data_IF_035016436062
#
_entry.id   IF_035016436062
#
_cell.length_a   1.000
_cell.length_b   1.000
_cell.length_c   1.000
_cell.angle_alpha   90.00
_cell.angle_beta   90.00
_cell.angle_gamma   90.00
#
_symmetry.space_group_name_H-M   'P 1'
#
loop_
_entity.id
_entity.type
_entity.pdbx_description
1 polymer ?
#
# COMPACT_ATOMS: atom_id res chain seq x y z
N UNK A 1 -1.12 -26.75 -1.13
CA UNK A 1 -0.93 -25.42 -1.06
C UNK A 1 0.43 -25.16 -1.33
N UNK A 2 1.61 -24.52 -1.94
CA UNK A 2 2.69 -23.99 -1.25
C UNK A 2 2.97 -22.50 -1.26
N UNK A 3 3.43 -22.07 0.21
CA UNK A 3 3.78 -20.61 0.36
C UNK A 3 5.03 -20.56 -0.72
N UNK A 4 4.98 -18.88 -1.09
CA UNK A 4 5.78 -18.00 -1.64
C UNK A 4 6.25 -17.19 -1.15
N UNK A 5 5.38 -16.59 -0.28
CA UNK A 5 5.84 -15.26 0.17
C UNK A 5 4.73 -15.44 1.52
N UNK A 6 6.07 -15.05 2.43
CA UNK A 6 5.09 -14.63 3.72
C UNK A 6 5.18 -13.10 4.31
N UNK A 7 4.20 -12.04 5.03
CA UNK A 7 4.15 -11.03 5.14
C UNK A 7 4.11 -10.83 6.54
N UNK A 8 4.91 -9.91 7.08
CA UNK A 8 4.98 -9.74 8.44
C UNK A 8 3.58 -8.16 8.65
N UNK A 9 3.58 -8.25 10.08
CA UNK A 9 3.61 -6.93 10.63
C UNK A 9 5.05 -6.14 11.06
N UNK A 10 4.73 -5.52 11.60
CA UNK A 10 6.08 -4.19 12.26
C UNK A 10 6.61 -4.80 13.43
N UNK A 11 5.79 -5.68 14.30
CA UNK A 11 6.17 -6.76 14.88
C UNK A 11 6.84 -7.89 14.66
N UNK A 12 7.01 -8.64 13.20
CA UNK A 12 7.71 -9.74 12.49
C UNK A 12 6.65 -10.71 12.82
N UNK A 13 5.22 -10.53 13.22
CA UNK A 13 4.06 -11.59 13.00
C UNK A 13 4.09 -11.51 11.87
N UNK A 14 3.71 -12.85 11.43
CA UNK A 14 3.17 -13.64 9.73
C UNK A 14 1.99 -13.17 10.46
N UNK A 15 1.38 -12.03 9.04
CA UNK A 15 -0.06 -11.97 8.95
C UNK A 15 -0.72 -12.51 7.45
N UNK A 16 -0.27 -12.51 6.73
CA UNK A 16 -0.67 -12.54 5.26
C UNK A 16 0.10 -14.01 4.40
N UNK A 17 -0.45 -14.72 3.60
CA UNK A 17 0.48 -15.96 3.12
C UNK A 17 0.03 -15.73 1.35
N UNK A 18 1.21 -15.83 0.80
CA UNK A 18 0.70 -15.81 -0.64
C UNK A 18 1.25 -17.10 -1.46
N UNK A 19 0.44 -18.00 -2.07
CA UNK A 19 0.31 -19.37 -2.85
C UNK A 19 1.57 -18.99 -3.83
N UNK A 20 1.80 -20.32 -4.50
CA UNK A 20 2.40 -20.53 -5.81
C UNK A 20 1.35 -20.29 -7.14
N UNK A 21 0.03 -19.93 -6.32
CA UNK A 21 -0.93 -19.90 -6.98
C UNK A 21 -0.91 -18.38 -7.11
N UNK A 22 -0.26 -17.94 -6.42
CA UNK A 22 -1.08 -16.47 -6.10
C UNK A 22 -2.30 -15.96 -5.05
N UNK A 23 -2.47 -16.87 -4.90
CA UNK A 23 -3.58 -17.05 -3.46
C UNK A 23 -3.20 -16.03 -2.64
N UNK A 24 -4.06 -15.50 -2.16
CA UNK A 24 -3.17 -14.52 -0.90
C UNK A 24 -4.58 -14.79 0.53
N UNK A 25 -3.87 -15.33 1.04
CA UNK A 25 -4.54 -15.87 2.70
C UNK A 25 -3.89 -14.97 3.90
N UNK A 26 -5.23 -14.77 4.59
CA UNK A 26 -4.78 -13.83 6.38
C UNK A 26 -4.48 -14.69 6.76
N UNK A 27 -4.10 -14.69 8.03
CA UNK A 27 -3.73 -15.90 8.66
C UNK A 27 -5.00 -16.35 9.50
N UNK A 28 -5.98 -16.57 9.53
CA UNK A 28 -6.72 -16.99 10.06
C UNK A 28 -7.67 -18.58 8.87
N UNK A 29 -7.52 -17.60 7.76
CA UNK A 29 -7.73 -18.43 6.55
C UNK A 29 -6.41 -19.56 6.55
N UNK A 30 -4.85 -18.80 6.84
CA UNK A 30 -4.10 -19.71 6.59
C UNK A 30 -3.98 -20.92 7.42
N UNK A 31 -4.62 -20.63 8.98
CA UNK A 31 -4.74 -21.42 10.28
C UNK A 31 -5.64 -22.56 9.86
N UNK A 32 -6.84 -22.10 8.94
CA UNK A 32 -8.09 -22.89 8.20
C UNK A 32 -7.18 -24.11 7.39
N UNK A 33 -6.11 -23.70 6.02
CA UNK A 33 -5.78 -24.65 5.08
C UNK A 33 -4.70 -25.14 6.08
N UNK A 34 -3.93 -24.70 6.88
CA UNK A 34 -3.30 -25.95 7.57
C UNK A 34 -3.68 -26.88 8.16
N UNK A 35 -4.65 -26.28 9.12
CA UNK A 35 -5.07 -27.52 9.83
C UNK A 35 -6.29 -28.65 9.29
N UNK A 36 -6.42 -28.78 7.76
CA UNK A 36 -6.99 -29.24 7.17
C UNK A 36 -5.79 -30.18 6.11
N UNK A 37 -4.25 -29.70 6.44
CA UNK A 37 -3.07 -29.87 5.22
C UNK A 37 -3.32 -29.71 4.11
N UNK A 38 -4.24 -28.29 3.99
CA UNK A 38 -3.90 -28.24 2.61
C UNK A 38 -3.14 -27.11 2.44
N UNK A 39 -1.77 -26.66 3.36
CA UNK A 39 -0.95 -25.75 3.14
C UNK A 39 0.24 -26.51 3.34
N UNK A 40 1.15 -27.21 2.79
CA UNK A 40 2.35 -27.71 2.30
C UNK A 40 3.64 -27.45 3.01
N UNK A 41 3.70 -28.20 4.00
CA UNK A 41 5.38 -28.15 4.77
C UNK A 41 4.41 -27.14 6.13
N UNK A 42 3.59 -27.06 6.38
CA UNK A 42 2.81 -26.26 7.65
C UNK A 42 1.90 -27.27 8.64
N UNK A 43 2.45 -26.54 10.18
CA UNK A 43 1.61 -27.32 11.43
C UNK A 43 0.96 -25.92 11.98
N UNK A 44 0.04 -26.11 12.56
CA UNK A 44 -0.57 -25.22 13.42
C UNK A 44 -0.09 -25.18 14.73
N UNK A 45 0.07 -23.82 15.43
CA UNK A 45 0.77 -23.60 16.88
C UNK A 45 -0.45 -23.18 17.98
N UNK A 46 -0.67 -23.60 19.08
CA UNK A 46 -2.08 -23.03 19.77
C UNK A 46 -1.15 -22.50 21.11
N UNK A 47 -1.35 -21.17 21.14
CA UNK A 47 -1.36 -20.56 22.94
C UNK A 47 -2.04 -19.72 23.32
N UNK A 48 -2.15 -19.40 24.17
CA UNK A 48 -3.35 -19.00 25.02
C UNK A 48 -3.45 -17.93 24.70
N UNK A 49 -2.46 -16.96 23.80
CA UNK A 49 -2.48 -15.52 23.04
C UNK A 49 -3.50 -15.96 21.53
N UNK A 50 -3.53 -17.38 21.21
CA UNK A 50 -4.19 -17.18 19.88
C UNK A 50 -3.37 -18.87 19.20
N UNK A 51 -3.84 -19.18 17.92
CA UNK A 51 -2.98 -19.73 16.75
C UNK A 51 -2.46 -18.93 16.13
N UNK A 52 -1.31 -19.85 15.56
CA UNK A 52 -0.41 -19.31 14.44
C UNK A 52 0.24 -20.56 13.89
N UNK A 53 1.01 -20.10 12.68
CA UNK A 53 1.18 -21.15 11.81
C UNK A 53 2.89 -21.28 11.51
N UNK A 54 3.79 -22.60 11.30
CA UNK A 54 4.75 -22.53 11.70
C UNK A 54 5.30 -23.56 10.09
N UNK A 55 7.04 -23.31 10.04
CA UNK A 55 7.08 -24.56 8.84
C UNK A 55 7.71 -25.61 9.68
N UNK A 56 7.18 -26.55 8.87
CA UNK A 56 7.41 -28.03 9.54
C UNK A 56 8.97 -28.11 9.68
N UNK A 57 9.71 -29.34 10.29
CA UNK A 57 10.81 -29.09 10.42
C UNK A 57 11.56 -30.07 9.45
N UNK A 58 10.94 -30.33 8.16
CA UNK A 58 11.15 -31.49 7.22
C UNK A 58 11.37 -30.84 6.26
N UNK A 59 11.01 -29.48 6.45
CA UNK A 59 10.53 -28.51 5.21
C UNK A 59 12.40 -27.75 4.86
N UNK A 60 12.79 -27.68 3.44
CA UNK A 60 13.84 -27.32 2.31
C UNK A 60 14.13 -25.80 3.38
N UNK A 61 15.22 -25.40 4.04
CA UNK A 61 15.42 -24.00 3.98
C UNK A 61 14.71 -22.78 3.32
N UNK A 62 15.17 -23.25 2.28
CA UNK A 62 14.48 -22.27 0.80
C UNK A 62 13.03 -21.85 0.92
N UNK A 63 12.35 -22.50 1.25
CA UNK A 63 10.79 -22.94 1.55
C UNK A 63 10.34 -22.79 2.87
N UNK A 64 11.50 -22.18 4.34
CA UNK A 64 11.09 -21.59 5.43
C UNK A 64 10.01 -20.28 5.22
N UNK A 65 9.37 -20.51 6.48
CA UNK A 65 8.50 -18.87 6.58
C UNK A 65 9.53 -17.62 6.53
N UNK A 66 10.45 -18.31 7.53
CA UNK A 66 12.24 -17.00 7.75
C UNK A 66 12.31 -16.73 6.67
N UNK A 67 12.49 -17.83 5.67
CA UNK A 67 13.37 -17.20 4.00
C UNK A 67 12.43 -16.53 3.20
N UNK A 68 10.79 -17.03 3.69
CA UNK A 68 9.79 -16.51 2.48
C UNK A 68 9.51 -15.48 3.36
N UNK A 69 9.43 -14.75 4.24
CA UNK A 69 9.35 -13.77 4.99
C UNK A 69 9.46 -12.57 4.32
N UNK A 70 9.00 -11.36 4.18
CA UNK A 70 9.09 -9.85 4.16
C UNK A 70 7.97 -8.91 5.06
N UNK A 71 8.61 -7.73 5.31
CA UNK A 71 7.64 -6.95 5.96
C UNK A 71 7.26 -6.13 5.15
N UNK A 72 5.76 -6.04 5.87
CA UNK A 72 4.50 -4.93 4.98
C UNK A 72 5.22 -3.79 5.04
N UNK A 73 6.32 -3.38 5.47
CA UNK A 73 6.96 -1.89 5.17
C UNK A 73 8.23 -2.32 3.71
N UNK A 74 8.46 -3.06 3.77
CA UNK A 74 9.34 -3.26 2.91
C UNK A 74 8.84 -4.04 1.56
N UNK A 75 7.36 -4.12 1.55
CA UNK A 75 6.82 -4.06 0.39
C UNK A 75 5.73 -3.05 0.20
N UNK A 76 6.07 -1.79 0.75
CA UNK A 76 5.43 -0.64 0.78
C UNK A 76 6.57 0.12 -0.08
N UNK A 77 7.97 -0.08 0.91
CA UNK A 77 8.64 0.60 0.10
C UNK A 77 9.54 0.35 -0.86
N UNK A 78 8.90 -0.97 -1.49
CA UNK A 78 9.22 -1.28 -2.41
C UNK A 78 8.06 -0.64 -3.66
N UNK A 79 7.09 -0.66 -3.29
CA UNK A 79 6.04 -0.28 -4.43
C UNK A 79 6.44 1.13 -4.62
N UNK A 80 6.88 2.29 -3.38
CA UNK A 80 6.97 3.62 -3.56
C UNK A 80 8.02 3.51 -4.81
N UNK A 81 9.80 2.51 -4.62
CA UNK A 81 10.74 3.01 -5.26
C UNK A 81 11.41 3.79 -4.54
N UNK A 82 11.19 3.45 -2.86
CA UNK A 82 12.12 4.36 -1.77
C UNK A 82 13.27 3.22 -1.07
N UNK A 83 13.35 2.17 -2.08
CA UNK A 83 14.24 0.91 -1.07
C UNK A 83 13.92 -0.17 -2.20
N UNK A 84 15.40 -0.50 -2.78
CA UNK A 84 15.65 -1.31 -3.87
C UNK A 84 16.40 -2.53 -3.67
N UNK A 85 16.23 -3.25 -2.55
CA UNK A 85 16.29 -4.37 -1.48
C UNK A 85 15.18 -5.03 -2.31
N UNK A 86 15.41 -5.95 -3.19
CA UNK A 86 14.75 -7.16 -3.70
C UNK A 86 15.07 -8.41 -2.93
N UNK A 87 14.23 -9.19 -1.93
CA UNK A 87 14.45 -9.93 -1.57
C UNK A 87 14.07 -11.19 -2.34
N UNK A 88 14.84 -12.11 -2.45
CA UNK A 88 14.43 -13.51 -3.27
C UNK A 88 12.95 -13.83 -2.71
N UNK A 89 12.38 -13.72 -2.13
CA UNK A 89 10.85 -14.15 -2.02
C UNK A 89 9.89 -13.28 -2.47
N UNK A 90 10.14 -11.87 -2.45
CA UNK A 90 9.58 -11.19 -3.16
C UNK A 90 9.78 -11.06 -5.11
N UNK A 91 10.65 -11.09 -5.44
CA UNK A 91 11.47 -11.60 -6.51
C UNK A 91 10.78 -12.55 -7.19
N UNK A 92 10.69 -13.72 -6.47
CA UNK A 92 9.66 -15.03 -6.50
C UNK A 92 8.18 -14.37 -7.10
N UNK A 93 7.98 -14.29 -6.13
CA UNK A 93 6.19 -13.38 -6.51
C UNK A 93 6.72 -12.55 -7.40
N UNK A 94 6.69 -11.63 -7.74
CA UNK A 94 6.96 -10.95 -8.45
C UNK A 94 7.27 -11.57 -9.99
N UNK A 95 8.11 -12.04 -9.85
CA UNK A 95 7.49 -13.67 -11.22
C UNK A 95 6.38 -13.56 -11.65
N UNK A 96 6.31 -14.83 -10.41
CA UNK A 96 4.63 -15.22 -10.40
C UNK A 96 3.63 -14.21 -10.82
N UNK A 97 3.99 -13.26 -10.40
CA UNK A 97 2.63 -12.29 -10.81
C UNK A 97 2.68 -12.02 -12.39
N UNK A 98 3.97 -11.63 -13.01
CA UNK A 98 4.12 -10.84 -14.07
C UNK A 98 3.70 -12.35 -15.03
N UNK A 99 4.09 -13.21 -14.51
CA UNK A 99 3.42 -14.61 -15.62
C UNK A 99 2.17 -14.70 -15.60
N UNK A 100 1.33 -14.16 -14.49
CA UNK A 100 0.07 -14.53 -14.52
C UNK A 100 -0.54 -13.46 -15.39
N UNK A 101 -0.10 -12.48 -15.93
CA UNK A 101 -0.44 -11.95 -16.85
C UNK A 101 -0.30 -11.78 -18.08
N UNK A 102 -2.20 -11.80 -18.68
CA UNK A 102 -2.02 -12.50 -19.76
C UNK A 102 -1.59 -11.73 -21.04
N UNK A 103 -1.08 -12.70 -22.39
CA UNK A 103 -0.45 -12.02 -23.67
C UNK A 103 -1.89 -11.73 -24.32
N UNK A 104 -1.63 -10.54 -25.45
CA UNK A 104 -2.09 -9.59 -26.03
C UNK A 104 -3.23 -8.37 -25.47
N UNK A 105 -2.76 -8.13 -24.37
CA UNK A 105 -3.87 -7.28 -23.27
C UNK A 105 -3.05 -5.66 -23.28
N UNK A 106 -3.36 -4.54 -22.95
CA UNK A 106 -3.24 -3.52 -23.07
C UNK A 106 -2.31 -3.30 -21.19
N UNK A 107 -0.86 -2.73 -21.19
CA UNK A 107 -0.44 -2.75 -20.06
C UNK A 107 -0.24 -1.40 -20.05
N UNK A 108 0.10 -1.15 -18.49
CA UNK A 108 0.77 0.35 -18.19
C UNK A 108 2.36 -0.50 -17.14
N UNK A 109 3.44 0.41 -18.14
CA UNK A 109 4.41 -0.11 -17.69
C UNK A 109 5.08 0.96 -16.49
N UNK A 110 4.80 1.04 -14.96
CA UNK A 110 5.59 2.50 -14.05
C UNK A 110 7.10 1.63 -13.86
N UNK A 111 7.43 2.82 -13.89
CA UNK A 111 9.44 3.28 -13.87
C UNK A 111 9.92 2.01 -12.85
N UNK A 112 10.58 1.11 -13.20
CA UNK A 112 10.97 0.26 -11.95
C UNK A 112 10.28 -0.24 -11.32
N UNK A 113 9.00 -0.69 -12.11
CA UNK A 113 7.96 -0.99 -11.33
C UNK A 113 7.56 -2.66 -12.44
N UNK A 114 6.64 -3.44 -11.45
CA UNK A 114 5.92 -4.94 -12.58
C UNK A 114 4.96 -3.99 -13.41
N UNK A 115 4.60 -4.14 -14.84
CA UNK A 115 3.61 -4.12 -15.73
C UNK A 115 2.44 -4.18 -14.63
N UNK A 116 1.47 -3.64 -15.06
CA UNK A 116 -0.15 -3.83 -14.51
C UNK A 116 -1.32 -3.59 -15.46
N UNK A 117 -2.08 -4.29 -16.08
CA UNK A 117 -3.57 -4.26 -16.75
C UNK A 117 -3.90 -2.87 -16.84
N UNK A 118 -3.91 -2.23 -18.26
CA UNK A 118 -4.81 -0.92 -18.08
C UNK A 118 -6.35 -1.22 -17.80
N UNK A 119 -6.84 -2.21 -17.86
CA UNK A 119 -8.15 -2.35 -17.11
C UNK A 119 -8.69 -2.04 -15.84
N UNK A 120 -7.86 -3.31 -15.22
CA UNK A 120 -7.86 -3.24 -13.51
C UNK A 120 -7.56 -1.77 -12.83
N UNK A 121 -6.71 -0.86 -13.76
CA UNK A 121 -6.19 0.34 -13.01
C UNK A 121 -7.58 1.24 -13.57
N UNK A 122 -8.18 1.23 -14.58
CA UNK A 122 -9.34 1.75 -15.08
C UNK A 122 -10.47 1.18 -14.15
N UNK A 123 -10.70 -0.23 -13.73
CA UNK A 123 -11.74 0.07 -12.64
C UNK A 123 -11.41 0.49 -11.19
N UNK A 124 -10.34 1.26 -11.24
CA UNK A 124 -10.11 1.42 -9.44
C UNK A 124 -10.24 3.02 -10.08
N UNK A 125 -9.68 3.47 -10.72
CA UNK A 125 -9.69 4.57 -10.79
C UNK A 125 -10.65 5.47 -11.52
N UNK A 126 -12.14 5.18 -12.36
CA UNK A 126 -12.86 5.73 -12.66
C UNK A 126 -14.03 5.50 -11.63
N UNK A 127 -14.11 4.99 -10.33
CA UNK A 127 -14.60 5.46 -9.32
C UNK A 127 -14.93 6.78 -8.45
N UNK A 128 -13.37 7.43 -8.79
CA UNK A 128 -13.28 8.49 -8.29
C UNK A 128 -12.86 9.86 -9.21
N UNK A 129 -13.74 9.76 -10.57
CA UNK A 129 -13.48 10.69 -12.02
C UNK A 129 -14.15 12.19 -10.64
N UNK A 130 -15.27 12.02 -10.20
CA UNK A 130 -15.93 13.10 -9.96
C UNK A 130 -15.12 13.86 -8.91
N UNK A 131 -14.56 13.25 -7.77
CA UNK A 131 -13.97 13.40 -6.72
C UNK A 131 -12.36 14.78 -7.60
N UNK A 132 -11.86 13.42 -8.35
CA UNK A 132 -10.96 14.18 -8.86
C UNK A 132 -10.89 15.71 -9.67
N UNK A 133 -11.88 15.39 -10.25
CA UNK A 133 -12.45 17.04 -11.03
C UNK A 133 -12.74 17.73 -10.11
N UNK A 134 -13.43 17.86 -9.15
CA UNK A 134 -13.81 18.80 -7.76
C UNK A 134 -12.98 18.83 -7.08
N UNK A 135 -11.41 18.34 -6.48
CA UNK A 135 -10.41 18.43 -6.76
C UNK A 135 -9.30 19.29 -7.06
N UNK A 136 -9.43 19.30 -8.24
CA UNK A 136 -8.47 19.92 -9.60
C UNK A 136 -9.13 21.52 -9.46
N UNK A 137 -10.61 21.25 -9.33
CA UNK A 137 -11.56 22.74 -9.41
C UNK A 137 -10.65 23.28 -7.87
N UNK A 138 -11.56 22.90 -7.10
CA UNK A 138 -10.84 23.64 -5.90
C UNK A 138 -9.41 23.99 -5.44
N UNK A 139 -8.82 23.76 -6.21
CA UNK A 139 -6.81 23.50 -5.98
C UNK A 139 -6.36 24.22 -7.13
N UNK A 140 -7.22 24.85 -8.18
CA UNK A 140 -6.87 25.46 -9.32
C UNK A 140 -5.52 24.80 -10.23
N UNK A 141 -5.99 23.44 -10.66
CA UNK A 141 -5.02 22.67 -11.10
C UNK A 141 -5.34 21.72 -12.26
N UNK A 142 -4.48 21.50 -13.01
CA UNK A 142 -4.88 20.45 -14.11
C UNK A 142 -4.98 19.18 -13.70
N UNK A 143 -6.64 18.37 -13.59
CA UNK A 143 -6.98 17.27 -13.73
C UNK A 143 -6.42 16.16 -14.23
N UNK A 144 -6.05 16.42 -15.26
CA UNK A 144 -4.53 15.40 -16.09
C UNK A 144 -3.27 15.09 -15.50
N UNK A 145 -2.90 16.44 -14.51
CA UNK A 145 -1.76 15.92 -13.66
C UNK A 145 -1.99 15.42 -12.52
N UNK A 146 -3.68 15.58 -11.58
CA UNK A 146 -3.89 14.54 -10.88
C UNK A 146 -4.34 13.63 -11.04
N UNK A 147 -4.52 12.94 -12.41
CA UNK A 147 -5.17 12.12 -12.78
C UNK A 147 -4.00 10.72 -13.19
N UNK A 148 -3.05 11.49 -13.47
CA UNK A 148 -1.80 10.83 -14.17
C UNK A 148 -0.67 10.53 -12.84
N UNK A 149 -1.12 11.29 -11.54
CA UNK A 149 -0.29 10.94 -10.50
C UNK A 149 -1.20 9.80 -10.04
N UNK A 150 -2.46 9.85 -10.17
CA UNK A 150 -3.30 8.72 -9.01
C UNK A 150 -3.20 7.21 -10.06
N UNK A 151 -3.08 7.95 -11.40
CA UNK A 151 -2.81 6.37 -12.50
C UNK A 151 -1.50 5.73 -11.96
N UNK A 152 -0.14 6.25 -12.14
CA UNK A 152 1.15 6.12 -11.69
C UNK A 152 1.13 5.05 -10.19
N UNK A 153 0.64 6.36 -9.04
CA UNK A 153 0.37 5.34 -7.68
C UNK A 153 -0.32 3.91 -7.62
N UNK A 154 -1.61 3.88 -8.52
CA UNK A 154 -2.37 2.74 -8.36
C UNK A 154 -1.75 1.57 -9.29
N UNK A 155 -1.22 1.81 -10.36
CA UNK A 155 -0.17 1.26 -11.23
C UNK A 155 1.08 0.69 -10.21
N UNK A 156 1.76 1.47 -9.74
CA UNK A 156 2.73 1.03 -8.83
C UNK A 156 2.32 -0.12 -7.22
N UNK A 157 1.30 -0.04 -6.54
CA UNK A 157 0.39 -0.54 -5.97
C UNK A 157 -0.22 -1.70 -6.04
N UNK A 158 -0.69 -1.84 -6.93
CA UNK A 158 -1.55 -2.88 -7.62
C UNK A 158 -0.96 -4.31 -7.34
N UNK A 159 0.11 -4.53 -7.71
CA UNK A 159 0.49 -6.05 -7.57
C UNK A 159 0.01 -6.34 -6.16
N UNK A 160 0.41 -5.25 -5.28
CA UNK A 160 0.92 -5.63 -3.47
C UNK A 160 -0.71 -5.02 -3.19
N UNK A 161 -1.59 -5.02 -3.66
CA UNK A 161 -2.83 -4.10 -3.10
C UNK A 161 -3.33 -4.97 -2.03
N UNK A 162 -3.67 -6.11 -2.72
CA UNK A 162 -4.55 -7.26 -1.64
C UNK A 162 -4.16 -7.85 -0.33
N UNK A 163 -2.26 -8.06 -0.53
CA UNK A 163 -1.65 -7.67 1.00
C UNK A 163 -1.62 -6.72 1.87
N UNK A 164 -1.20 -5.40 1.02
CA UNK A 164 -1.62 -4.04 1.90
C UNK A 164 -2.77 -3.81 2.33
N UNK A 165 -4.16 -4.25 1.47
CA UNK A 165 -5.34 -4.31 2.54
C UNK A 165 -5.53 -5.14 3.71
N UNK A 166 -5.26 -6.39 3.59
CA UNK A 166 -4.95 -7.23 4.20
C UNK A 166 -4.24 -6.79 5.97
N UNK A 167 -3.09 -6.13 6.07
CA UNK A 167 -2.47 -5.68 6.67
C UNK A 167 -2.64 -4.77 7.36
N UNK A 168 -3.63 -3.29 6.72
CA UNK A 168 -4.55 -2.27 7.02
C UNK A 168 -4.14 -1.54 8.26
N UNK A 169 -4.34 -1.30 9.18
CA UNK A 169 -3.33 -0.56 10.58
C UNK A 169 -1.93 -0.93 10.90
N UNK A 170 -2.04 -2.70 10.99
CA UNK A 170 -0.57 -3.09 11.33
C UNK A 170 0.28 -2.61 10.54
N UNK A 171 0.44 -1.84 9.42
CA UNK A 171 1.48 -1.56 9.20
C UNK A 171 1.77 -0.07 9.43
N UNK A 172 1.10 0.43 10.43
CA UNK A 172 1.64 1.94 10.82
C UNK A 172 2.50 2.72 11.61
N UNK A 173 3.72 1.77 11.72
CA UNK A 173 4.77 1.78 12.04
C UNK A 173 5.19 3.45 12.03
N UNK A 174 5.75 3.86 11.23
CA UNK A 174 6.75 5.29 10.74
C UNK A 174 6.09 5.65 8.73
N UNK A 175 6.01 6.47 9.06
CA UNK A 175 5.76 7.15 7.56
C UNK A 175 5.12 7.02 6.27
N UNK A 176 3.98 5.95 6.82
CA UNK A 176 3.21 5.40 5.28
C UNK A 176 2.71 6.20 4.47
N UNK A 177 3.07 5.97 3.38
CA UNK A 177 1.64 6.59 2.38
C UNK A 177 0.20 5.69 2.49
N UNK A 178 -0.58 6.17 2.09
CA UNK A 178 -2.13 5.92 2.14
C UNK A 178 -3.54 6.16 1.15
N UNK A 179 -3.89 5.23 0.89
CA UNK A 179 -5.18 5.57 0.11
C UNK A 179 -4.38 5.62 -1.83
N UNK A 180 -5.55 6.19 -2.50
CA UNK A 180 -5.55 5.76 -3.56
C UNK A 180 -4.17 6.48 -4.39
N UNK A 181 -4.35 7.71 -3.77
CA UNK A 181 -2.90 8.63 -4.34
C UNK A 181 -1.88 9.04 -2.98
N UNK A 182 -1.77 7.56 -2.48
CA UNK A 182 -0.44 7.41 -1.82
C UNK A 182 -0.04 8.42 -1.20
N UNK A 183 -0.85 9.39 -0.15
CA UNK A 183 -0.28 10.60 0.35
C UNK A 183 0.04 10.14 1.94
N UNK A 184 1.26 10.65 1.88
CA UNK A 184 1.92 10.32 3.34
C UNK A 184 1.80 10.85 4.33
N UNK A 185 0.99 10.46 5.59
CA UNK A 185 0.24 10.67 7.02
C UNK A 185 1.00 12.23 7.42
N UNK A 186 2.30 12.58 7.16
CA UNK A 186 3.21 12.93 8.03
C UNK A 186 3.10 14.69 6.82
N UNK A 187 2.74 14.23 5.46
CA UNK A 187 2.61 14.94 4.60
C UNK A 187 1.18 16.10 4.34
N UNK A 188 0.27 15.24 4.47
CA UNK A 188 -1.04 15.07 5.21
C UNK A 188 -0.99 16.17 6.36
N UNK A 189 -0.56 15.73 7.65
CA UNK A 189 -0.57 17.10 8.68
C UNK A 189 0.37 18.14 8.31
N UNK A 190 0.91 18.25 7.77
CA UNK A 190 1.99 19.41 6.91
C UNK A 190 1.10 20.81 6.17
N UNK A 191 -0.05 19.62 5.32
CA UNK A 191 -0.90 20.51 4.67
C UNK A 191 -2.29 21.35 5.46
N UNK A 192 -2.38 20.47 6.48
CA UNK A 192 -3.37 20.95 7.30
C UNK A 192 -2.55 21.81 8.30
N UNK A 193 -1.29 21.68 8.66
CA UNK A 193 -0.81 22.85 9.53
C UNK A 193 -0.61 24.26 8.46
N UNK A 194 -0.46 23.88 7.28
CA UNK A 194 -0.04 24.95 6.40
C UNK A 194 -1.59 25.88 6.15
N UNK A 195 -2.44 25.15 6.27
CA UNK A 195 -4.13 25.62 5.85
C UNK A 195 -4.32 25.35 4.37
N UNK A 196 -3.74 24.18 3.80
CA UNK A 196 -3.78 24.17 2.61
C UNK A 196 -5.19 23.44 2.13
N UNK A 197 -4.92 22.33 3.24
CA UNK A 197 -6.65 21.49 3.44
C UNK A 197 -6.47 20.61 4.54
N UNK A 198 -8.05 21.05 5.27
CA UNK A 198 -8.29 20.57 6.82
C UNK A 198 -9.45 19.57 6.08
N UNK A 199 -9.52 18.14 6.56
CA UNK A 199 -10.23 17.31 5.96
C UNK A 199 -11.60 17.53 7.02
N UNK A 200 -11.35 17.96 8.23
CA UNK A 200 -12.52 18.35 8.95
C UNK A 200 -11.96 19.58 10.13
N UNK A 201 -12.76 21.06 9.73
CA UNK A 201 -12.22 21.79 10.48
C UNK A 201 -12.31 21.92 11.74
N UNK A 202 -13.57 21.26 12.42
CA UNK A 202 -14.43 21.33 13.75
C UNK A 202 -13.74 19.99 14.50
N UNK A 203 -12.31 19.50 13.94
CA UNK A 203 -11.64 18.17 14.81
C UNK A 203 -10.44 19.21 15.58
N UNK A 204 -10.81 19.47 17.00
CA UNK A 204 -9.75 20.06 17.68
C UNK A 204 -8.40 19.24 17.40
N UNK A 205 -7.81 18.56 17.39
CA UNK A 205 -7.08 17.64 17.34
C UNK A 205 -6.21 17.73 16.29
N UNK A 206 -6.67 18.47 14.84
CA UNK A 206 -5.90 18.47 13.76
C UNK A 206 -5.71 20.44 13.81
N UNK A 207 -4.24 20.01 13.19
CA UNK A 207 -3.05 19.60 13.52
C UNK A 207 -2.45 18.92 14.72
N UNK A 208 -2.40 17.84 14.24
CA UNK A 208 -1.30 17.55 15.24
C UNK A 208 0.82 18.28 15.48
N UNK A 209 0.65 18.80 16.30
CA UNK A 209 2.05 19.10 16.90
C UNK A 209 3.39 18.07 16.62
N UNK A 210 4.05 18.72 16.43
CA UNK A 210 5.83 17.90 16.26
C UNK A 210 6.06 16.85 15.74
N UNK A 211 6.22 15.59 15.74
CA UNK A 211 6.68 14.58 14.88
C UNK A 211 5.22 13.44 15.60
N UNK A 212 4.51 12.62 14.34
CA UNK A 212 3.18 12.30 14.58
C UNK A 212 3.80 11.01 15.70
N UNK A 213 3.07 10.67 16.60
CA UNK A 213 2.85 9.39 17.73
C UNK A 213 2.07 8.48 17.02
N UNK A 214 1.98 7.61 17.56
CA UNK A 214 1.31 6.43 16.31
C UNK A 214 -0.64 6.65 16.65
N UNK A 215 -0.71 7.48 18.19
CA UNK A 215 -2.10 7.53 18.04
C UNK A 215 -2.19 8.71 17.11
N UNK A 216 -1.51 9.45 17.15
CA UNK A 216 -2.17 10.75 15.57
C UNK A 216 -1.51 10.00 14.53
N UNK A 217 -1.06 9.03 14.17
CA UNK A 217 -1.16 8.25 12.99
C UNK A 217 -2.54 7.44 12.89
N UNK A 218 -3.41 7.29 13.72
CA UNK A 218 -4.10 5.93 13.38
C UNK A 218 -5.41 7.18 13.32
N UNK A 219 -5.27 8.34 13.88
CA UNK A 219 -6.16 9.42 14.17
C UNK A 219 -6.74 9.93 12.54
N UNK A 220 -5.50 10.51 11.91
CA UNK A 220 -5.14 10.83 10.93
C UNK A 220 -5.40 10.28 9.72
N UNK A 221 -5.16 8.57 9.89
CA UNK A 221 -5.33 8.01 8.65
C UNK A 221 -6.83 7.62 8.35
N UNK A 222 -8.08 7.96 9.44
CA UNK A 222 -9.11 7.36 9.55
C UNK A 222 -9.88 8.84 8.55
N UNK A 223 -8.99 9.56 8.06
CA UNK A 223 -9.49 11.03 7.03
C UNK A 223 -8.81 10.54 5.80
N UNK A 224 -7.40 10.28 5.85
CA UNK A 224 -6.85 10.05 4.77
C UNK A 224 -6.98 8.78 4.29
N UNK A 225 -7.49 7.94 4.56
CA UNK A 225 -8.18 6.71 4.04
C UNK A 225 -9.10 7.07 2.92
N UNK A 226 -10.05 7.94 3.47
CA UNK A 226 -11.07 8.27 2.61
C UNK A 226 -10.85 8.74 1.26
N UNK A 227 -11.32 8.29 -0.10
CA UNK A 227 -10.95 8.68 -1.06
C UNK A 227 -11.03 10.33 -1.42
N UNK A 228 -11.84 11.05 -0.80
CA UNK A 228 -12.64 11.90 -0.80
C UNK A 228 -11.04 12.87 -0.30
N UNK A 229 -10.71 12.76 0.81
CA UNK A 229 -9.92 13.41 1.70
C UNK A 229 -8.43 12.87 1.13
N UNK A 230 -8.43 11.64 0.62
CA UNK A 230 -6.94 11.58 -0.25
C UNK A 230 -6.50 12.50 -1.43
N UNK A 231 -7.36 12.34 -2.24
CA UNK A 231 -7.50 13.00 -3.48
C UNK A 231 -7.25 14.18 -3.58
N UNK A 232 -8.12 14.85 -2.48
CA UNK A 232 -8.11 16.38 -2.00
C UNK A 232 -6.66 16.63 -1.27
N UNK A 233 -6.11 15.94 -0.96
CA UNK A 233 -4.41 15.87 0.19
C UNK A 233 -3.53 15.96 -1.31
N UNK A 234 -3.53 15.11 -2.13
CA UNK A 234 -2.67 15.55 -3.23
C UNK A 234 -2.76 16.22 -4.44
N UNK A 235 -4.27 16.67 -3.92
CA UNK A 235 -4.52 17.98 -5.06
C UNK A 235 -3.88 19.41 -4.14
N UNK A 236 -4.26 19.64 -3.39
CA UNK A 236 -3.58 20.54 -2.42
C UNK A 236 -1.97 20.40 -2.43
N UNK A 237 -1.67 19.29 -2.50
CA UNK A 237 0.06 19.28 -2.66
C UNK A 237 0.44 19.55 -3.79
N UNK A 238 0.00 19.49 -4.86
CA UNK A 238 0.21 20.09 -6.35
C UNK A 238 0.07 21.58 -6.03
N UNK A 239 -1.04 21.74 -5.54
CA UNK A 239 -0.61 23.44 -5.38
C UNK A 239 0.48 23.85 -4.87
N UNK A 240 0.57 23.36 -3.95
CA UNK A 240 1.43 23.88 -2.26
C UNK A 240 3.00 23.54 -3.17
N UNK A 241 3.30 22.68 -3.93
CA UNK A 241 4.55 22.30 -4.45
C UNK A 241 4.45 23.59 -5.95
N UNK A 242 3.34 23.35 -6.87
CA UNK A 242 3.02 25.05 -7.78
C UNK A 242 3.53 26.16 -7.04
N UNK A 243 2.88 26.47 -6.41
CA UNK A 243 3.17 27.93 -4.95
C UNK A 243 4.02 28.53 -4.99
N UNK A 244 4.36 27.44 -4.29
CA UNK A 244 6.26 27.41 -3.74
C UNK A 244 7.17 27.29 -4.86
N UNK A 245 7.31 26.93 -5.86
CA UNK A 245 8.28 26.94 -7.04
C UNK A 245 7.70 28.22 -7.88
N UNK A 246 6.62 28.78 -8.45
CA UNK A 246 6.09 29.86 -8.97
C UNK A 246 6.61 31.22 -7.77
N UNK A 247 7.03 31.02 -6.68
CA UNK A 247 7.92 31.99 -6.17
C UNK A 247 9.22 32.28 -6.57
N UNK A 248 9.91 31.37 -7.15
CA UNK A 248 11.58 31.25 -7.44
C UNK A 248 11.67 31.53 -9.19
N UNK A 249 10.63 30.85 -10.05
CA UNK A 249 10.44 30.93 -11.53
C UNK A 249 9.12 30.93 -11.74
N UNK A 250 9.20 31.94 -13.13
CA UNK A 250 8.07 31.88 -14.03
C UNK A 250 7.91 29.99 -14.46
N UNK A 251 6.39 29.62 -14.29
CA UNK A 251 6.03 28.63 -14.26
C UNK A 251 4.80 28.91 -15.48
N UNK A 252 4.71 29.85 -16.07
CA UNK A 252 3.71 30.02 -17.26
C UNK A 252 4.23 29.89 -18.35
#
# INVERSE_FOLDING_TARGET
MKIRLVVTDTSGKNLVFVSDSLTISPLEEAIRLASKGEMYGTHVVQRKSGAYIRTSPDVPKKDEFEQLSISGREIISYAQGTHAVSTPALSEYLRLYIASLQAGQLYIDPIGQPRVLTATVREKFEPHRSIMLSAAERFSIDVNILGGIVIDELSRVHPFEKIIDLLGLKILGRNVSVGIAQVKLETANELIKKKAYNPNPADEKLPFAGTLSNRDREHLYRYVIQPIHNIFFAAAFIRYVTDFWSSYTDLS
#
